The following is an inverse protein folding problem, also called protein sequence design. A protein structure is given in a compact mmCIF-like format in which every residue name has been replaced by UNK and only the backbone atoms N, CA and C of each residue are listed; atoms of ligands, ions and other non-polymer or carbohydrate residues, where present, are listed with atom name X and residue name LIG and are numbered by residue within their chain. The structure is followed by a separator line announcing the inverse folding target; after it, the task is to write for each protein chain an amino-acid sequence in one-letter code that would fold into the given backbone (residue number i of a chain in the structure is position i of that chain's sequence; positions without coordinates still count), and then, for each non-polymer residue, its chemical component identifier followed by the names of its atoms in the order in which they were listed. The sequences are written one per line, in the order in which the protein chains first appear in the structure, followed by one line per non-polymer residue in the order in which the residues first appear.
data_IF_516575046586
#
_entry.id   IF_516575046586
#
_cell.length_a   1.000
_cell.length_b   1.000
_cell.length_c   1.000
_cell.angle_alpha   90.00
_cell.angle_beta   90.00
_cell.angle_gamma   90.00
#
_symmetry.space_group_name_H-M   'P 1'
#
loop_
_entity.id
_entity.type
_entity.pdbx_description
1 polymer ?
#
# COMPACT_ATOMS: atom_id res chain seq x y z
N UNK A 1 -19.22 57.33 6.00
CA UNK A 1 -18.15 57.21 4.78
C UNK A 1 -18.01 56.14 4.05
N UNK A 2 -17.94 55.92 3.04
CA UNK A 2 -17.74 54.91 2.36
C UNK A 2 -16.21 54.90 1.69
N UNK A 3 -15.40 53.91 1.73
CA UNK A 3 -13.96 54.07 1.20
C UNK A 3 -14.37 54.31 -0.31
N UNK A 4 -13.61 55.32 -1.04
CA UNK A 4 -13.27 55.33 -1.98
C UNK A 4 -12.65 54.12 -2.86
N UNK A 5 -13.77 54.12 -4.01
CA UNK A 5 -12.98 52.95 -4.74
C UNK A 5 -11.59 52.56 -4.58
N UNK A 6 -10.83 53.01 -5.28
CA UNK A 6 -9.19 52.90 -5.26
C UNK A 6 -8.85 52.50 -4.05
N UNK A 7 -9.22 53.07 -2.75
CA UNK A 7 -9.16 52.49 -1.78
C UNK A 7 -9.13 51.13 -1.07
N UNK A 8 -10.47 50.74 -1.71
CA UNK A 8 -10.83 48.76 -1.67
C UNK A 8 -10.14 48.63 -2.46
N UNK A 9 -9.45 48.47 -3.65
CA UNK A 9 -8.31 47.86 -4.90
C UNK A 9 -7.17 47.83 -4.12
N UNK A 10 -6.88 49.20 -3.39
CA UNK A 10 -5.44 48.59 -2.55
C UNK A 10 -5.71 48.17 -1.69
N UNK A 11 -6.49 47.70 -0.70
CA UNK A 11 -6.33 46.82 0.35
C UNK A 11 -6.98 45.72 -0.46
N UNK A 12 -7.50 45.51 -1.27
CA UNK A 12 -7.62 43.86 -1.64
C UNK A 12 -6.30 43.90 -2.08
N UNK A 13 -5.62 44.10 -2.88
CA UNK A 13 -4.36 43.73 -3.43
C UNK A 13 -2.87 43.54 -2.28
N UNK A 14 -3.20 44.55 -1.01
CA UNK A 14 -2.01 44.42 0.20
C UNK A 14 -2.97 42.81 0.63
N UNK A 15 -4.33 43.11 0.52
CA UNK A 15 -4.72 41.30 1.38
C UNK A 15 -3.98 40.36 0.63
N UNK A 16 -4.52 40.31 -0.59
CA UNK A 16 -3.86 39.06 -1.48
C UNK A 16 -2.57 39.11 -1.68
N UNK A 17 -1.34 39.99 -1.63
CA UNK A 17 -0.46 39.81 -1.44
C UNK A 17 0.55 39.43 0.22
N UNK A 18 -0.43 39.32 1.09
CA UNK A 18 -0.16 39.00 2.92
C UNK A 18 -1.09 37.44 2.27
N UNK A 19 -1.95 37.32 1.56
CA UNK A 19 -2.29 36.13 1.47
C UNK A 19 -1.12 35.05 0.84
N UNK A 20 -1.04 35.63 -0.62
CA UNK A 20 0.27 34.91 -0.75
C UNK A 20 1.93 35.15 -0.15
N UNK A 21 2.14 35.49 0.20
CA UNK A 21 3.40 35.44 0.93
C UNK A 21 3.34 34.79 2.58
N UNK A 22 1.54 34.69 3.15
CA UNK A 22 1.62 33.49 4.56
C UNK A 22 1.40 32.40 3.39
N UNK A 23 0.84 32.24 2.71
CA UNK A 23 0.63 30.94 1.97
C UNK A 23 2.55 30.22 1.66
N UNK A 24 3.59 31.28 0.95
CA UNK A 24 4.52 30.59 0.59
C UNK A 24 5.31 30.56 1.58
N UNK A 25 5.23 30.74 2.71
CA UNK A 25 5.66 30.94 4.15
C UNK A 25 5.38 29.83 4.82
N UNK A 26 4.11 29.14 4.71
CA UNK A 26 3.70 28.11 5.25
C UNK A 26 4.45 26.92 4.75
N UNK A 27 4.62 26.95 3.34
CA UNK A 27 5.59 26.04 2.73
C UNK A 27 6.86 26.22 2.97
N UNK A 28 7.47 27.00 3.86
CA UNK A 28 9.09 27.10 3.87
C UNK A 28 9.22 25.56 4.93
N UNK A 29 9.86 24.94 4.52
CA UNK A 29 10.22 23.98 5.28
C UNK A 29 11.07 24.35 6.81
N UNK A 30 10.73 23.87 7.72
CA UNK A 30 11.21 24.19 9.37
C UNK A 30 10.85 22.59 9.77
N UNK A 31 11.91 21.49 9.59
CA UNK A 31 12.36 20.38 9.99
C UNK A 31 12.59 20.45 11.12
N UNK A 32 12.04 20.61 12.50
CA UNK A 32 12.97 21.19 13.70
C UNK A 32 14.34 20.51 13.45
N UNK A 33 15.60 20.69 13.75
CA UNK A 33 16.82 20.15 13.71
C UNK A 33 16.85 19.86 15.25
N UNK A 34 17.11 18.31 15.49
CA UNK A 34 17.53 17.90 16.90
C UNK A 34 18.80 18.18 15.97
N UNK A 35 20.45 18.89 16.92
CA UNK A 35 21.35 19.05 16.20
C UNK A 35 22.84 18.33 16.26
N UNK A 36 22.00 17.11 16.60
CA UNK A 36 22.79 15.76 16.98
C UNK A 36 22.21 14.67 15.79
N UNK A 37 20.80 14.41 15.08
CA UNK A 37 20.49 13.91 13.76
C UNK A 37 19.86 14.48 13.24
N UNK A 38 20.72 14.09 11.93
CA UNK A 38 20.28 14.93 10.58
C UNK A 38 19.90 14.07 9.51
N UNK A 39 18.91 14.36 8.41
CA UNK A 39 19.24 14.05 7.07
C UNK A 39 18.78 15.18 6.17
N UNK A 40 19.52 16.12 5.34
CA UNK A 40 19.72 17.17 4.89
C UNK A 40 19.22 17.01 3.21
N UNK A 41 18.44 16.75 2.87
CA UNK A 41 17.53 15.96 1.77
C UNK A 41 18.23 18.16 0.88
N UNK A 42 19.22 18.10 -0.38
CA UNK A 42 19.47 19.07 -1.19
C UNK A 42 18.33 18.70 -2.37
N UNK A 43 18.33 17.88 -3.05
CA UNK A 43 17.88 17.53 -4.16
C UNK A 43 17.44 15.63 -4.07
N UNK A 44 16.60 15.64 -5.17
CA UNK A 44 16.03 14.17 -5.12
C UNK A 44 14.85 13.51 -5.97
N UNK A 45 15.06 12.93 -6.23
CA UNK A 45 13.63 12.13 -7.20
C UNK A 45 13.34 10.80 -6.82
N UNK A 46 11.92 10.32 -6.55
CA UNK A 46 10.98 9.13 -6.88
C UNK A 46 10.50 9.01 -7.74
N UNK A 47 11.27 7.75 -8.79
CA UNK A 47 10.85 7.16 -9.48
C UNK A 47 10.27 5.85 -9.66
N UNK A 48 8.64 5.53 -9.43
CA UNK A 48 8.14 4.40 -8.93
C UNK A 48 7.55 3.57 -10.67
N UNK A 49 7.76 2.51 -10.58
CA UNK A 49 7.70 1.32 -11.39
C UNK A 49 7.16 0.24 -11.39
N UNK A 50 5.87 0.24 -11.89
CA UNK A 50 5.30 -1.52 -11.09
C UNK A 50 5.51 -2.27 -12.81
N UNK A 51 5.82 -3.22 -12.38
CA UNK A 51 5.97 -4.05 -13.31
C UNK A 51 5.36 -5.61 -13.74
N UNK A 52 5.33 -6.76 -14.71
CA UNK A 52 4.03 -7.72 -14.69
C UNK A 52 2.95 -7.07 -15.05
N UNK A 53 1.95 -8.10 -15.29
CA UNK A 53 0.66 -7.73 -15.90
C UNK A 53 -0.48 -8.89 -14.62
N UNK A 54 -1.64 -9.01 -14.47
CA UNK A 54 -2.61 -9.42 -13.58
C UNK A 54 -2.63 -8.68 -12.26
N UNK A 55 -2.78 -9.55 -11.36
CA UNK A 55 -3.04 -9.14 -10.23
C UNK A 55 -1.71 -9.37 -9.29
N UNK A 56 -0.88 -10.22 -9.26
CA UNK A 56 0.45 -10.30 -8.54
C UNK A 56 1.15 -9.55 -9.41
N UNK A 57 2.35 -7.84 -8.87
CA UNK A 57 2.71 -7.34 -9.69
C UNK A 57 4.15 -7.05 -8.62
N UNK A 58 5.03 -6.45 -9.37
CA UNK A 58 6.47 -5.96 -8.80
C UNK A 58 6.61 -4.66 -8.37
N UNK A 59 6.39 -4.32 -7.38
CA UNK A 59 6.34 -2.59 -7.22
C UNK A 59 8.68 -2.26 -7.44
N UNK A 60 8.96 -1.46 -8.05
CA UNK A 60 9.96 -1.02 -8.18
C UNK A 60 10.31 0.36 -7.66
N UNK A 61 10.75 0.67 -6.70
CA UNK A 61 11.09 2.17 -6.66
C UNK A 61 12.39 2.86 -6.85
N UNK A 62 13.05 3.61 -7.42
CA UNK A 62 14.23 3.88 -7.44
C UNK A 62 13.91 5.06 -7.20
N UNK A 63 15.06 5.47 -6.19
CA UNK A 63 15.73 7.23 -5.84
C UNK A 63 16.56 7.75 -5.08
N UNK A 64 16.78 8.50 -6.68
CA UNK A 64 18.10 9.54 -6.78
C UNK A 64 18.20 10.35 -5.83
N UNK A 65 18.96 10.91 -4.73
CA UNK A 65 18.86 11.72 -4.03
C UNK A 65 20.39 12.10 -3.63
N UNK A 66 20.48 13.70 -3.61
CA UNK A 66 21.38 14.49 -2.92
C UNK A 66 21.21 14.66 -1.60
N UNK A 67 22.15 13.83 -0.49
CA UNK A 67 21.18 13.87 1.06
C UNK A 67 23.03 14.04 1.63
N UNK A 68 22.87 14.51 2.56
CA UNK A 68 23.86 14.68 3.87
C UNK A 68 23.14 14.13 5.37
N UNK A 69 23.72 13.27 5.77
CA UNK A 69 23.28 12.13 7.25
C UNK A 69 24.50 13.49 8.13
N UNK A 70 23.90 12.91 9.41
CA UNK A 70 25.08 12.71 10.30
C UNK A 70 26.06 11.40 10.28
N UNK A 71 25.83 10.50 9.58
CA UNK A 71 27.05 9.63 9.34
C UNK A 71 26.99 8.32 10.86
N UNK A 72 26.25 8.46 11.48
CA UNK A 72 26.01 7.11 12.25
C UNK A 72 26.03 5.71 11.65
N UNK A 73 26.44 5.13 12.17
CA UNK A 73 26.17 3.57 12.17
C UNK A 73 25.27 3.04 12.44
N UNK A 74 24.35 3.51 13.26
CA UNK A 74 23.06 3.53 13.81
C UNK A 74 21.99 3.78 13.59
N UNK A 75 22.09 4.61 12.66
CA UNK A 75 20.91 5.27 11.41
C UNK A 75 20.70 4.32 10.02
N UNK A 76 19.61 4.63 9.86
CA UNK A 76 19.19 3.51 8.53
C UNK A 76 18.11 4.44 7.81
N UNK A 77 18.37 4.16 6.19
CA UNK A 77 17.41 5.02 5.56
C UNK A 77 16.16 4.23 5.52
N UNK A 78 15.21 4.67 5.64
CA UNK A 78 13.93 4.26 5.51
C UNK A 78 12.65 4.88 4.18
N UNK A 79 12.17 4.38 3.68
CA UNK A 79 11.21 4.55 2.62
C UNK A 79 10.35 3.95 3.51
N UNK A 80 8.80 5.14 3.73
CA UNK A 80 7.71 4.76 4.16
C UNK A 80 6.91 4.87 2.95
N UNK A 81 6.18 3.76 2.91
CA UNK A 81 5.27 3.86 1.73
C UNK A 81 3.66 3.73 2.55
N UNK A 82 2.73 5.00 1.85
CA UNK A 82 1.15 4.99 1.65
C UNK A 82 0.53 4.37 1.35
N UNK A 83 0.21 3.04 1.30
CA UNK A 83 -0.49 1.99 0.20
C UNK A 83 -2.38 2.19 0.29
N UNK A 84 -3.18 2.52 -1.03
CA UNK A 84 -4.23 2.45 -0.47
C UNK A 84 -5.11 1.29 -0.30
N UNK A 85 -6.09 1.28 0.17
CA UNK A 85 -7.06 0.16 0.22
C UNK A 85 -7.00 -0.87 -0.82
N UNK A 86 -6.66 -0.39 -2.23
CA UNK A 86 -6.92 -0.82 -3.27
C UNK A 86 -5.66 -2.29 -3.38
N UNK A 87 -4.62 -1.47 -3.33
CA UNK A 87 -3.38 -2.76 -3.55
C UNK A 87 -2.95 -3.54 -1.34
N UNK A 88 -2.70 -4.58 -1.63
CA UNK A 88 -1.83 -5.09 -0.64
C UNK A 88 -0.54 -5.51 -0.86
N UNK A 89 0.33 -6.26 0.14
CA UNK A 89 1.35 -7.01 -0.10
C UNK A 89 1.55 -8.24 0.96
N UNK A 90 2.37 -9.21 0.58
CA UNK A 90 2.38 -10.33 1.44
C UNK A 90 3.58 -10.26 2.27
N UNK A 91 3.11 -10.73 3.86
CA UNK A 91 4.15 -10.29 4.76
C UNK A 91 4.99 -11.63 4.93
N UNK A 92 4.69 -12.74 4.77
CA UNK A 92 5.67 -13.52 3.74
C UNK A 92 6.43 -13.74 2.73
N UNK A 93 6.39 -12.96 1.13
CA UNK A 93 6.80 -12.94 0.56
C UNK A 93 8.09 -11.78 1.15
N UNK A 94 7.86 -10.55 1.97
CA UNK A 94 8.63 -9.59 2.59
C UNK A 94 9.30 -9.90 3.44
N UNK A 95 8.99 -11.51 4.03
CA UNK A 95 9.96 -11.93 4.94
C UNK A 95 10.92 -12.62 4.36
N UNK A 96 10.84 -13.46 3.28
CA UNK A 96 11.11 -14.03 2.16
C UNK A 96 12.55 -12.99 1.77
N UNK A 97 12.41 -11.85 1.33
CA UNK A 97 13.17 -10.94 0.57
C UNK A 97 13.71 -9.96 1.95
N UNK A 98 13.50 -10.02 2.90
CA UNK A 98 14.46 -9.51 4.38
C UNK A 98 15.65 -10.55 4.30
N UNK A 99 15.32 -11.98 4.68
CA UNK A 99 15.98 -13.11 4.77
C UNK A 99 17.32 -13.08 3.57
N UNK A 100 17.10 -12.16 2.52
CA UNK A 100 18.54 -12.68 1.57
C UNK A 100 19.21 -10.93 1.34
N UNK A 101 18.55 -10.21 1.86
CA UNK A 101 19.17 -9.03 1.59
C UNK A 101 19.16 -8.42 3.27
N UNK A 102 20.06 -7.03 3.77
CA UNK A 102 20.16 -6.47 5.08
C UNK A 102 19.24 -5.39 5.03
N UNK A 103 18.15 -5.91 4.56
CA UNK A 103 16.44 -4.82 4.83
C UNK A 103 15.72 -5.46 5.64
N UNK A 104 14.85 -4.72 6.12
CA UNK A 104 13.83 -4.88 7.42
C UNK A 104 12.68 -4.21 6.01
N UNK A 105 11.12 -4.87 6.56
CA UNK A 105 9.94 -4.81 6.40
C UNK A 105 8.89 -4.22 7.63
N UNK A 106 8.25 -3.70 7.80
CA UNK A 106 7.64 -3.37 8.94
C UNK A 106 6.18 -2.89 8.60
N UNK A 107 4.91 -2.84 8.67
CA UNK A 107 3.47 -2.82 8.01
C UNK A 107 2.97 -2.67 9.86
N UNK A 108 2.94 -0.94 9.86
CA UNK A 108 1.30 -0.31 10.36
C UNK A 108 0.48 -1.43 10.97
N UNK A 109 -0.49 -2.05 9.80
CA UNK A 109 -1.54 -3.32 10.40
C UNK A 109 -1.00 -4.71 10.57
N UNK A 110 -1.40 -4.72 11.76
CA UNK A 110 -1.40 -6.06 12.36
C UNK A 110 -1.72 -7.23 11.56
N UNK A 111 -2.67 -6.83 10.56
CA UNK A 111 -3.01 -8.30 10.08
C UNK A 111 -3.64 -7.33 8.26
N UNK A 112 -2.85 -7.80 7.36
CA UNK A 112 -3.55 -7.75 5.56
C UNK A 112 -4.11 -9.12 5.45
N UNK A 113 -5.63 -8.92 5.82
CA UNK A 113 -6.53 -9.88 5.15
C UNK A 113 -6.36 -10.31 3.62
N UNK A 114 -5.89 -10.79 3.00
CA UNK A 114 -5.59 -11.30 1.63
C UNK A 114 -7.04 -11.70 0.78
N UNK A 115 -7.55 -12.18 1.49
CA UNK A 115 -9.08 -12.40 0.76
C UNK A 115 -9.86 -11.73 0.91
N UNK A 116 -9.61 -10.00 1.74
CA UNK A 116 -11.01 -8.81 1.91
C UNK A 116 -10.67 -8.23 0.69
N UNK A 117 -11.87 -8.14 -0.18
CA UNK A 117 -12.08 -7.21 -1.04
C UNK A 117 -11.70 -5.84 -0.97
N UNK A 118 -11.13 -4.82 -2.20
CA UNK A 118 -10.69 -3.27 -1.81
C UNK A 118 -11.66 -2.59 -0.74
N UNK A 119 -13.21 -2.72 -1.62
CA UNK A 119 -13.95 -1.88 -0.69
C UNK A 119 -14.65 -2.17 0.71
N UNK A 120 -13.65 -3.63 1.27
CA UNK A 120 -13.76 -3.68 2.57
C UNK A 120 -11.88 -3.66 3.08
N UNK A 121 -11.14 -3.33 2.84
CA UNK A 121 -10.02 -3.20 3.17
C UNK A 121 -9.66 -1.69 3.32
N UNK A 122 -8.49 -1.22 4.49
CA UNK A 122 -8.31 -0.63 4.83
C UNK A 122 -7.01 0.12 3.98
N UNK A 123 -6.68 1.44 4.09
CA UNK A 123 -5.03 2.07 3.43
C UNK A 123 -4.21 1.50 4.60
N UNK A 124 -2.96 1.26 4.47
CA UNK A 124 -2.19 0.64 5.51
C UNK A 124 -0.43 1.62 4.91
N UNK A 125 0.13 1.61 5.96
CA UNK A 125 1.62 1.94 5.53
C UNK A 125 2.51 1.17 5.65
N UNK A 126 3.40 1.02 4.98
CA UNK A 126 4.94 0.45 4.70
C UNK A 126 5.91 0.58 5.31
N UNK A 127 7.06 0.08 5.73
CA UNK A 127 8.32 0.55 6.15
C UNK A 127 8.82 -0.25 5.21
N UNK A 128 10.16 0.33 4.64
CA UNK A 128 11.12 -0.41 4.06
C UNK A 128 12.41 0.30 4.55
N UNK A 129 13.31 -0.75 5.54
CA UNK A 129 14.14 -0.15 6.02
C UNK A 129 15.55 -0.98 5.84
N UNK A 130 16.53 0.18 5.09
CA UNK A 130 18.09 -0.25 4.60
C UNK A 130 19.11 0.33 5.83
N UNK A 131 19.40 -0.50 6.04
CA UNK A 131 20.52 -0.85 7.15
C UNK A 131 21.96 -0.15 5.95
N UNK A 132 21.93 -0.43 4.66
CA UNK A 132 23.51 -0.04 4.18
C UNK A 132 22.92 1.49 3.43
N UNK A 133 23.93 2.20 4.43
CA UNK A 133 23.76 3.85 3.70
C UNK A 133 25.01 4.07 2.90
N UNK A 134 24.79 4.69 1.51
CA UNK A 134 25.70 4.63 0.10
C UNK A 134 26.28 5.57 0.95
N UNK A 135 27.85 5.18 0.35
CA UNK A 135 29.11 5.82 0.79
C UNK A 135 29.77 7.37 0.03
N UNK A 136 28.54 7.52 -1.30
CA UNK A 136 29.01 8.14 -2.10
C UNK A 136 27.95 9.06 -2.97
N UNK A 137 28.23 10.21 -3.34
CA UNK A 137 28.03 11.47 -3.97
C UNK A 137 26.92 11.51 -5.10
N UNK A 138 26.36 10.19 -4.96
CA UNK A 138 24.73 9.86 -5.58
C UNK A 138 24.32 9.06 -5.16
N UNK A 139 23.92 9.13 -4.35
CA UNK A 139 23.01 7.89 -3.50
C UNK A 139 21.92 7.44 -3.58
N UNK A 140 21.87 6.58 -4.83
CA UNK A 140 20.88 5.80 -5.65
C UNK A 140 20.37 4.79 -4.34
N UNK A 141 19.36 4.91 -4.09
CA UNK A 141 18.69 3.37 -3.42
C UNK A 141 17.56 2.96 -4.05
N UNK A 142 17.57 1.60 -4.65
CA UNK A 142 16.50 0.66 -5.47
C UNK A 142 16.12 -0.21 -4.19
N UNK A 143 14.90 -0.47 -4.55
CA UNK A 143 14.37 -1.37 -3.52
C UNK A 143 12.71 -2.22 -4.53
N UNK A 144 12.70 -3.07 -4.44
CA UNK A 144 11.50 -3.40 -5.38
C UNK A 144 11.13 -5.21 -4.78
N UNK A 145 10.08 -5.32 -4.66
CA UNK A 145 9.13 -5.91 -3.53
C UNK A 145 7.40 -6.76 -4.52
N UNK A 146 7.30 -7.56 -4.05
CA UNK A 146 5.95 -7.67 -4.92
C UNK A 146 4.82 -7.19 -3.88
N UNK A 147 3.55 -6.73 -4.93
CA UNK A 147 2.30 -6.21 -4.51
C UNK A 147 1.16 -6.63 -5.42
N UNK A 148 0.16 -7.05 -4.52
CA UNK A 148 -1.02 -7.40 -5.05
C UNK A 148 -2.28 -6.49 -5.07
N UNK A 149 -2.96 -6.69 -6.21
CA UNK A 149 -4.26 -5.95 -6.32
C UNK A 149 -5.33 -6.76 -5.55
N UNK A 150 -6.40 -6.07 -4.95
CA UNK A 150 -7.28 -6.63 -4.60
C UNK A 150 -8.65 -6.49 -5.63
N UNK A 151 -9.46 -7.43 -5.45
CA UNK A 151 -10.53 -7.49 -5.75
C UNK A 151 -11.61 -6.27 -5.82
N UNK A 152 -12.51 -5.51 -6.89
CA UNK A 152 -12.61 -4.30 -7.30
C UNK A 152 -14.27 -4.80 -6.95
N UNK A 153 -15.39 -4.16 -6.56
CA UNK A 153 -16.65 -4.31 -6.99
C UNK A 153 -16.72 -3.84 -8.63
N UNK A 154 -17.63 -5.29 -9.01
CA UNK A 154 -18.65 -4.87 -10.19
C UNK A 154 -18.93 -3.32 -10.67
N UNK A 155 -18.49 -3.13 -11.67
CA UNK A 155 -18.97 -1.51 -12.30
C UNK A 155 -20.08 -1.52 -13.63
N UNK A 156 -20.67 -0.52 -13.85
CA UNK A 156 -21.83 -0.45 -15.09
C UNK A 156 -20.77 0.07 -16.39
N UNK A 157 -20.64 -0.79 -17.08
CA UNK A 157 -20.43 -0.27 -18.52
C UNK A 157 -18.85 0.00 -18.81
N UNK A 158 -18.04 -0.66 -18.03
CA UNK A 158 -16.64 -1.18 -17.78
C UNK A 158 -16.18 -2.08 -17.17
N UNK A 159 -14.98 -3.16 -17.89
CA UNK A 159 -14.31 -4.50 -17.39
C UNK A 159 -13.28 -3.90 -16.75
N UNK A 160 -12.87 -2.64 -16.65
CA UNK A 160 -11.38 -2.15 -16.00
C UNK A 160 -11.73 -1.33 -15.05
N UNK A 161 -11.17 -0.99 -14.02
CA UNK A 161 -11.17 -0.47 -12.67
C UNK A 161 -9.73 -0.02 -12.68
N UNK A 162 -9.41 1.46 -12.56
CA UNK A 162 -8.18 2.37 -12.25
C UNK A 162 -7.61 2.08 -10.86
N UNK A 163 -6.68 1.23 -10.66
CA UNK A 163 -5.97 1.15 -9.66
C UNK A 163 -4.48 2.67 -9.45
N UNK A 164 -4.19 3.37 -8.60
CA UNK A 164 -3.58 4.67 -8.84
C UNK A 164 -2.41 4.42 -7.33
N UNK A 165 -1.35 3.90 -7.41
CA UNK A 165 -0.04 4.51 -6.20
C UNK A 165 0.85 5.66 -6.93
N UNK A 166 1.03 6.38 -6.20
CA UNK A 166 2.28 7.97 -6.39
C UNK A 166 1.03 8.70 -6.59
N UNK A 167 1.27 10.23 -5.86
CA UNK A 167 0.63 11.37 -5.95
C UNK A 167 -0.36 11.05 -4.70
N UNK A 168 -1.03 12.38 -5.20
CA UNK A 168 -1.69 12.63 -3.52
C UNK A 168 -3.23 12.06 -2.74
N UNK A 169 -2.72 10.67 -3.22
CA UNK A 169 -3.26 9.48 -2.64
C UNK A 169 -2.38 8.41 -1.89
N UNK A 170 -1.38 8.56 -2.33
CA UNK A 170 -0.39 7.82 -1.58
C UNK A 170 1.27 8.14 -1.87
N UNK A 171 1.96 8.70 -0.91
CA UNK A 171 3.32 8.69 -0.45
C UNK A 171 4.09 8.52 -0.62
N UNK A 172 5.43 8.21 -1.19
CA UNK A 172 6.76 7.64 -0.60
C UNK A 172 7.53 8.51 0.11
N UNK A 173 7.59 8.17 1.56
CA UNK A 173 8.84 9.19 1.84
C UNK A 173 10.16 8.47 2.36
N UNK A 174 11.35 9.50 2.03
CA UNK A 174 12.52 9.01 2.58
C UNK A 174 12.55 9.51 3.80
N UNK A 175 12.87 8.51 4.95
CA UNK A 175 13.22 8.87 6.50
C UNK A 175 14.51 8.53 7.04
N UNK A 176 15.07 8.99 7.68
CA UNK A 176 16.90 9.27 8.50
C UNK A 176 16.24 8.30 9.79
N UNK A 177 15.68 7.17 10.13
CA UNK A 177 15.59 6.37 11.33
C UNK A 177 17.36 5.78 12.12
N UNK A 178 17.34 6.67 13.26
CA UNK A 178 18.26 6.33 14.04
C UNK A 178 18.23 5.61 15.79
N UNK A 179 18.55 4.48 15.54
CA UNK A 179 18.82 3.52 16.88
C UNK A 179 18.71 4.34 18.16
N UNK A 180 18.35 4.31 19.37
CA UNK A 180 18.65 5.04 20.38
C UNK A 180 17.80 5.17 22.00
N UNK A 181 18.55 4.90 23.18
CA UNK A 181 18.35 4.76 23.94
C UNK A 181 16.41 5.05 24.82
N UNK A 182 15.87 4.42 25.22
CA UNK A 182 14.63 4.50 25.43
C UNK A 182 14.57 5.90 26.44
N UNK A 183 14.01 6.98 25.68
CA UNK A 183 13.53 8.35 26.54
C UNK A 183 12.41 8.66 26.30
N UNK A 184 11.86 9.32 26.83
CA UNK A 184 10.41 10.01 26.92
C UNK A 184 9.74 10.83 25.74
N UNK A 185 10.65 11.38 24.90
CA UNK A 185 10.15 11.85 23.47
C UNK A 185 10.76 10.48 22.67
N UNK A 186 10.70 9.71 22.80
CA UNK A 186 10.24 8.45 21.83
C UNK A 186 9.61 7.62 21.98
N UNK A 187 9.26 6.96 20.51
CA UNK A 187 8.20 6.02 20.49
C UNK A 187 9.24 4.72 20.10
N UNK A 188 8.39 3.75 20.68
CA UNK A 188 9.17 2.71 19.92
C UNK A 188 8.68 2.06 18.85
N UNK A 189 9.37 2.08 17.46
CA UNK A 189 9.22 1.49 16.53
C UNK A 189 8.87 0.17 16.86
N UNK A 190 7.36 -0.33 16.02
CA UNK A 190 6.83 -1.75 16.15
C UNK A 190 7.79 -2.48 15.06
N UNK A 191 9.25 -2.78 15.69
CA UNK A 191 9.75 -3.90 14.92
C UNK A 191 9.87 -4.73 16.20
N UNK A 192 10.02 -6.11 15.69
CA UNK A 192 10.51 -7.18 16.89
C UNK A 192 11.69 -6.83 17.69
N UNK A 193 12.92 -5.79 17.28
CA UNK A 193 13.83 -5.62 17.61
C UNK A 193 14.21 -4.89 18.90
N UNK A 194 12.46 -4.58 19.23
CA UNK A 194 13.14 -3.31 20.45
C UNK A 194 13.53 -1.94 20.46
N UNK A 195 13.29 -1.38 19.38
CA UNK A 195 13.90 -0.44 18.28
C UNK A 195 12.99 0.50 18.75
N UNK A 196 13.89 1.76 19.41
CA UNK A 196 13.14 3.07 19.95
C UNK A 196 13.72 4.37 18.81
N UNK A 197 12.72 4.65 18.36
CA UNK A 197 13.05 6.20 17.34
C UNK A 197 12.42 7.22 18.02
N UNK A 198 13.30 8.26 18.21
CA UNK A 198 12.70 10.03 18.32
C UNK A 198 11.13 9.90 17.88
N UNK A 199 10.15 10.78 18.78
CA UNK A 199 9.29 11.07 18.52
C UNK A 199 9.20 12.22 17.17
N UNK A 200 9.98 12.97 16.97
CA UNK A 200 10.44 14.03 16.32
C UNK A 200 11.31 12.70 14.86
N UNK A 201 11.87 11.59 14.86
CA UNK A 201 12.39 10.97 13.58
C UNK A 201 11.13 10.89 12.63
N UNK A 202 9.91 11.73 12.61
CA UNK A 202 9.24 11.61 11.46
C UNK A 202 9.32 13.13 10.65
N UNK A 203 10.08 13.59 11.10
CA UNK A 203 10.54 14.98 10.59
C UNK A 203 11.52 14.40 9.22
N UNK A 204 10.60 14.39 8.37
CA UNK A 204 10.74 13.67 7.34
C UNK A 204 11.32 15.08 6.29
N UNK A 205 12.28 14.12 5.35
CA UNK A 205 13.00 15.25 4.42
C UNK A 205 11.96 14.42 3.32
N UNK A 206 11.22 15.77 2.71
CA UNK A 206 10.10 15.17 1.66
C UNK A 206 11.31 14.93 0.19
N UNK A 207 10.94 13.98 -0.79
CA UNK A 207 11.32 13.94 -1.72
C UNK A 207 10.20 13.84 -2.55
N UNK A 208 9.49 14.96 -3.49
CA UNK A 208 9.07 14.47 -4.75
C UNK A 208 8.91 13.31 -5.49
N UNK A 209 7.69 12.25 -5.06
CA UNK A 209 7.31 11.67 -6.23
C UNK A 209 6.99 11.95 -7.75
N UNK A 210 7.66 11.59 -8.80
CA UNK A 210 8.47 12.27 -9.98
C UNK A 210 7.05 11.52 -11.09
N UNK A 211 6.14 10.52 -10.61
CA UNK A 211 5.22 9.89 -11.45
C UNK A 211 4.30 9.13 -10.64
N UNK A 212 2.69 9.45 -10.93
CA UNK A 212 1.63 8.25 -10.54
C UNK A 212 2.18 7.17 -11.43
N UNK A 213 1.72 5.74 -10.93
CA UNK A 213 1.19 4.36 -11.29
C UNK A 213 0.46 4.14 -11.58
N UNK A 214 -0.22 4.04 -12.55
CA UNK A 214 -1.75 3.96 -12.97
C UNK A 214 -1.84 2.35 -13.33
N UNK A 215 -2.49 1.36 -12.06
CA UNK A 215 -2.80 -0.01 -12.54
C UNK A 215 -4.09 -0.07 -13.02
N UNK A 216 -4.57 -1.48 -14.44
CA UNK A 216 -5.85 -1.67 -14.24
C UNK A 216 -6.25 -2.82 -13.85
N UNK A 217 -7.54 -3.30 -13.17
CA UNK A 217 -7.95 -4.98 -12.85
C UNK A 217 -9.14 -4.90 -13.12
N UNK A 218 -9.54 -6.00 -14.01
CA UNK A 218 -10.68 -6.43 -14.36
C UNK A 218 -11.83 -6.39 -13.37
N UNK A 219 -12.77 -5.79 -13.63
CA UNK A 219 -14.17 -6.16 -13.01
C UNK A 219 -15.19 -6.37 -13.98
N UNK A 220 -16.27 -7.39 -12.66
CA UNK A 220 -17.58 -8.18 -13.47
C UNK A 220 -17.99 -6.68 -13.81
N UNK A 221 -18.91 -6.86 -15.28
CA UNK A 221 -19.77 -5.81 -15.38
C UNK A 221 -21.05 -6.04 -15.14
N UNK A 222 -22.18 -4.93 -14.49
CA UNK A 222 -23.01 -5.18 -13.59
C UNK A 222 -24.28 -5.78 -14.48
N UNK A 223 -24.22 -5.13 -15.82
CA UNK A 223 -25.61 -4.66 -16.85
C UNK A 223 -25.64 -6.47 -17.29
N UNK A 224 -24.56 -7.49 -17.13
CA UNK A 224 -24.25 -8.70 -17.27
C UNK A 224 -25.36 -10.02 -16.58
N UNK A 225 -25.38 -9.21 -14.93
CA UNK A 225 -25.89 -9.87 -13.79
C UNK A 225 -27.32 -10.44 -13.82
N UNK A 226 -28.43 -10.02 -15.01
CA UNK A 226 -29.41 -10.49 -14.95
C UNK A 226 -29.33 -12.17 -15.60
N UNK A 227 -28.55 -12.12 -16.66
CA UNK A 227 -28.74 -12.83 -17.87
C UNK A 227 -27.63 -13.52 -17.20
N UNK A 228 -26.46 -13.45 -16.43
CA UNK A 228 -25.55 -14.50 -15.42
C UNK A 228 -26.39 -15.56 -14.55
N UNK A 229 -27.15 -14.21 -13.99
CA UNK A 229 -28.41 -15.17 -13.10
C UNK A 229 -29.02 -15.96 -13.38
N UNK A 230 -29.95 -15.85 -14.28
CA UNK A 230 -30.89 -16.46 -15.28
C UNK A 230 -30.12 -17.29 -15.72
N UNK A 231 -29.42 -17.75 -15.97
CA UNK A 231 -28.35 -18.85 -16.97
C UNK A 231 -28.25 -19.70 -16.16
N UNK A 232 -27.10 -19.37 -14.74
CA UNK A 232 -26.87 -20.05 -13.79
C UNK A 232 -27.91 -21.10 -13.28
N UNK A 233 -29.08 -20.15 -12.95
CA UNK A 233 -30.19 -20.65 -12.45
C UNK A 233 -31.00 -22.00 -13.01
N UNK A 234 -31.44 -21.38 -14.54
CA UNK A 234 -31.36 -22.55 -15.03
C UNK A 234 -30.45 -23.84 -15.15
N UNK A 235 -29.08 -24.30 -15.44
CA UNK A 235 -28.24 -25.20 -15.30
C UNK A 235 -28.37 -25.40 -14.09
N UNK A 236 -28.58 -24.80 -12.66
CA UNK A 236 -28.35 -25.64 -11.48
C UNK A 236 -29.90 -26.32 -11.35
N UNK A 237 -31.09 -25.67 -11.99
CA UNK A 237 -32.05 -26.52 -11.73
C UNK A 237 -32.11 -27.52 -12.71
N UNK A 238 -31.66 -27.75 -13.80
CA UNK A 238 -31.80 -28.66 -14.92
C UNK A 238 -30.88 -29.90 -14.07
N UNK A 239 -29.64 -29.95 -13.87
CA UNK A 239 -28.73 -30.43 -12.91
C UNK A 239 -29.09 -31.25 -12.08
N UNK A 240 -29.72 -30.24 -11.06
CA UNK A 240 -31.12 -31.06 -9.89
C UNK A 240 -31.66 -31.79 -10.40
N UNK A 241 -32.61 -31.60 -11.19
CA UNK A 241 -33.38 -32.38 -12.33
C UNK A 241 -32.81 -33.11 -12.64
N UNK A 242 -32.52 -33.75 -13.46
CA UNK A 242 -31.23 -34.65 -14.02
C UNK A 242 -30.73 -35.29 -12.89
N UNK A 243 -30.28 -34.96 -11.61
CA UNK A 243 -29.64 -36.10 -10.64
C UNK A 243 -31.13 -36.54 -9.96
N UNK A 244 -32.01 -35.87 -9.30
CA UNK A 244 -32.88 -36.62 -8.81
C UNK A 244 -33.72 -37.48 -9.70
N UNK A 245 -33.90 -37.06 -10.83
CA UNK A 245 -34.64 -38.33 -12.04
C UNK A 245 -33.66 -39.04 -11.67
N UNK A 246 -32.61 -39.53 -12.02
CA UNK A 246 -31.58 -40.61 -12.31
C UNK A 246 -31.78 -41.48 -11.00
N UNK A 247 -32.05 -41.07 -10.06
CA UNK A 247 -31.90 -41.68 -8.66
C UNK A 247 -33.53 -42.21 -8.06
N UNK A 248 -34.53 -41.57 -9.05
CA UNK A 248 -35.59 -41.79 -8.88
C UNK A 248 -35.68 -43.37 -9.85
N UNK A 249 -35.35 -43.65 -10.67
CA UNK A 249 -35.04 -44.36 -11.98
C UNK A 249 -34.31 -45.62 -11.52
N UNK A 250 -33.21 -45.46 -10.59
CA UNK A 250 -32.69 -46.72 -10.09
C UNK A 250 -33.40 -47.95 -9.38
N UNK A 251 -33.37 -48.92 -10.08
CA UNK A 251 -34.50 -50.01 -9.53
C UNK A 251 -33.84 -50.31 -7.92
N UNK A 252 -34.86 -50.19 -6.76
CA UNK A 252 -34.05 -50.60 -5.99
C UNK A 252 -33.61 -51.96 -5.66
N UNK A 253 -32.78 -52.36 -5.28
CA UNK A 253 -32.22 -53.44 -5.73
C UNK A 253 -33.35 -54.60 -4.67
N UNK A 254 -34.12 -55.65 -5.16
CA UNK A 254 -35.03 -56.00 -4.42
C UNK A 254 -33.78 -56.97 -3.49
N UNK A 255 -33.82 -56.80 -1.94
CA UNK A 255 -33.65 -57.51 -1.45
C UNK A 255 -32.80 -58.79 -1.45
N UNK A 256 -31.47 -58.50 -1.73
CA UNK A 256 -30.32 -59.96 -1.72
C UNK A 256 -30.32 -59.61 0.02
N UNK A 257 -30.99 -61.07 0.23
CA UNK A 257 -30.32 -61.53 1.54
C UNK A 257 -29.16 -61.74 1.43
N UNK A 258 -28.50 -60.98 2.00
CA UNK A 258 -27.03 -61.59 2.37
C UNK A 258 -26.85 -62.71 3.18
N UNK A 259 -27.30 -64.24 3.32
CA UNK A 259 -27.11 -65.38 3.92
C UNK A 259 -25.76 -65.10 4.49
N UNK A 260 -25.73 -64.77 5.28
CA UNK A 260 -24.24 -64.87 6.52
C UNK A 260 -23.66 -66.32 6.82
N UNK A 261 -23.45 -67.12 5.93
CA UNK A 261 -22.95 -68.40 6.82
C UNK A 261 -22.30 -68.54 7.80
N UNK A 262 -22.58 -68.97 8.81
CA UNK A 262 -22.09 -69.18 10.23
C UNK A 262 -20.68 -69.61 10.30
N UNK A 263 -19.46 -68.59 10.05
CA UNK A 263 -18.49 -69.09 10.31
C UNK A 263 -18.30 -70.42 11.86
N UNK A 264 -18.23 -71.92 11.38
CA UNK A 264 -17.91 -72.49 12.23
C UNK A 264 -16.46 -71.74 13.70
N UNK A 265 -16.67 -71.45 14.47
CA UNK A 265 -15.42 -71.60 15.42
C UNK A 265 -14.43 -72.98 15.14
#
# INVERSE_FOLDING_TARGET
MGLSMKTKFILFALYSLIFVTSVVSYYGFKGSQDSKHYLTIHSGNINLQVKNEGYHRVLRTTITADYETSNRKDCAITLRYDFPADIYVDKYELATIALNRKVEFYIDNKFIDVETPAHKSDPFVLYFINYTLPDTANKLIETEFPIHLRYQKAAEDTRYKEVRFGDAYSDVQMLYLCKGSRNSNWKQFPLNSGVWIPNNAHKASYVKVNKDVVMYVPVGDTNNLPWVTIITHGFVLLGTYYILRSLMTTPTSTNTLISISNIKC
#
